data_IF_837282518266
#
_entry.id   IF_837282518266
#
_cell.length_a   1.000
_cell.length_b   1.000
_cell.length_c   1.000
_cell.angle_alpha   90.00
_cell.angle_beta   90.00
_cell.angle_gamma   90.00
#
_symmetry.space_group_name_H-M   'P 1'
#
loop_
_entity.id
_entity.type
_entity.pdbx_description
1 polymer ?
#
# COMPACT_ATOMS: atom_id res chain seq x y z
N UNK A 1 -9.99 14.24 0.86
CA UNK A 1 -8.68 14.47 0.39
C UNK A 1 -7.56 14.26 1.68
N UNK A 2 -8.31 15.05 2.92
CA UNK A 2 -6.94 14.66 3.77
C UNK A 2 -6.57 13.47 4.41
N UNK A 3 -7.95 12.47 4.08
CA UNK A 3 -7.68 11.03 4.51
C UNK A 3 -6.73 10.30 3.53
N UNK A 4 -6.53 10.41 2.88
CA UNK A 4 -5.78 9.60 1.93
C UNK A 4 -4.13 10.18 2.06
N UNK A 5 -3.97 11.54 2.17
CA UNK A 5 -2.33 11.83 2.84
C UNK A 5 -1.99 11.63 3.78
N UNK A 6 -3.38 11.17 5.45
CA UNK A 6 -2.82 10.77 6.58
C UNK A 6 -2.61 9.93 6.69
N UNK A 7 -3.52 8.58 5.96
CA UNK A 7 -3.10 6.86 5.69
C UNK A 7 -1.71 6.80 4.72
N UNK A 8 -1.46 7.85 3.93
CA UNK A 8 -0.25 7.56 3.02
C UNK A 8 0.96 7.72 4.45
N UNK A 9 0.64 8.81 4.84
CA UNK A 9 2.14 8.96 6.14
C UNK A 9 2.17 7.92 6.43
N UNK A 10 0.68 7.34 7.70
CA UNK A 10 0.79 6.22 8.23
C UNK A 10 1.77 4.75 7.94
N UNK A 11 1.16 4.74 6.21
CA UNK A 11 1.82 3.64 5.65
C UNK A 11 3.74 3.75 5.89
N UNK A 12 4.04 5.08 4.97
CA UNK A 12 5.46 5.63 5.64
C UNK A 12 5.85 5.10 7.06
N UNK A 13 5.28 5.88 7.70
CA UNK A 13 5.79 5.46 9.18
C UNK A 13 6.00 4.14 9.81
N UNK A 14 4.52 3.45 9.42
CA UNK A 14 5.20 1.77 9.63
C UNK A 14 5.66 1.09 8.80
N UNK A 15 5.70 1.41 7.66
CA UNK A 15 7.01 0.47 6.55
C UNK A 15 8.59 1.02 7.05
N UNK A 16 8.78 2.13 7.60
CA UNK A 16 10.33 2.97 7.73
C UNK A 16 10.49 2.04 9.32
N UNK A 17 9.54 2.22 10.12
CA UNK A 17 9.16 1.32 11.91
C UNK A 17 9.85 -0.70 11.65
N UNK A 18 9.07 -0.81 10.52
CA UNK A 18 8.84 -2.27 10.53
C UNK A 18 10.08 -3.32 9.32
N UNK A 19 10.99 -2.19 8.58
CA UNK A 19 11.88 -2.42 8.04
C UNK A 19 13.55 -2.04 8.65
N UNK A 20 13.01 -0.62 9.64
CA UNK A 20 13.94 0.31 9.86
C UNK A 20 14.67 1.21 8.20
N UNK A 21 13.76 1.55 7.73
CA UNK A 21 14.12 2.04 6.31
C UNK A 21 14.34 3.82 6.84
N UNK A 22 14.83 4.14 7.61
CA UNK A 22 15.33 5.52 7.77
C UNK A 22 16.77 6.30 8.00
N UNK A 23 16.63 7.23 7.63
CA UNK A 23 17.89 7.71 7.25
C UNK A 23 18.62 8.43 8.99
N UNK A 24 19.29 7.91 9.25
CA UNK A 24 20.37 8.39 10.22
C UNK A 24 21.60 9.64 10.26
N UNK A 25 21.09 10.87 11.06
CA UNK A 25 21.26 10.35 12.50
C UNK A 25 19.31 10.76 12.80
N UNK A 26 18.69 11.49 11.57
CA UNK A 26 17.47 11.78 12.22
C UNK A 26 16.34 11.12 11.83
N UNK A 27 16.35 9.79 11.76
CA UNK A 27 15.38 8.42 11.67
C UNK A 27 13.92 9.15 11.16
N UNK A 28 14.34 9.90 10.05
CA UNK A 28 13.65 10.36 9.27
C UNK A 28 13.34 8.95 7.84
N UNK A 29 11.87 8.63 7.43
CA UNK A 29 12.06 7.49 6.55
C UNK A 29 12.73 7.85 5.26
N UNK A 30 13.55 7.05 5.09
CA UNK A 30 13.96 7.23 3.84
C UNK A 30 13.05 6.25 2.15
N UNK A 31 13.67 6.99 0.85
CA UNK A 31 12.81 6.73 -0.20
C UNK A 31 12.06 5.63 -0.26
N UNK A 32 12.96 4.36 0.15
CA UNK A 32 12.32 3.06 0.11
C UNK A 32 10.32 2.86 0.86
N UNK A 33 10.81 3.65 2.30
CA UNK A 33 9.31 3.48 2.92
C UNK A 33 8.19 4.41 2.03
N UNK A 34 8.57 5.24 1.37
CA UNK A 34 7.95 6.37 0.59
C UNK A 34 7.37 5.32 -0.58
N UNK A 35 7.98 4.77 -1.25
CA UNK A 35 7.88 3.70 -2.57
C UNK A 35 7.07 2.94 -2.59
N UNK A 36 7.13 2.00 -0.99
CA UNK A 36 6.67 1.02 -0.06
C UNK A 36 5.33 1.79 0.05
N UNK A 37 4.96 2.56 1.04
CA UNK A 37 3.52 3.06 1.06
C UNK A 37 3.23 3.52 0.05
N UNK A 38 3.19 3.95 -1.32
CA UNK A 38 2.42 4.36 -2.44
C UNK A 38 1.80 2.81 -2.57
N UNK A 39 2.16 1.84 -2.92
CA UNK A 39 1.53 0.35 -2.94
C UNK A 39 0.69 0.00 -1.96
N UNK A 40 0.45 0.19 -1.00
CA UNK A 40 -0.09 -0.20 0.49
C UNK A 40 -1.36 0.89 -0.12
N UNK A 41 -1.00 2.07 -0.55
CA UNK A 41 -2.42 2.89 -0.61
C UNK A 41 -2.65 2.74 -2.20
N UNK A 42 -2.20 2.23 -2.87
CA UNK A 42 -2.79 1.92 -3.82
C UNK A 42 -3.84 0.62 -3.64
N UNK A 43 -3.08 -0.14 -3.03
CA UNK A 43 -3.81 -1.63 -2.23
C UNK A 43 -5.11 -1.42 -1.68
N UNK A 44 -4.72 -0.19 -0.53
CA UNK A 44 -6.22 0.22 0.38
C UNK A 44 -7.40 1.40 -0.96
N UNK A 45 -6.73 1.71 -1.38
CA UNK A 45 -8.13 2.61 -2.30
C UNK A 45 -8.91 1.45 -3.68
N UNK A 46 -8.12 0.15 -3.85
CA UNK A 46 -8.52 -0.99 -5.03
C UNK A 46 -9.38 -1.96 -3.54
N UNK A 47 -9.21 -1.94 -2.69
CA UNK A 47 -10.30 -2.65 -1.26
C UNK A 47 -11.18 -1.86 -1.35
N UNK A 48 -11.13 -0.69 -0.72
CA UNK A 48 -12.30 0.35 -1.04
C UNK A 48 -13.01 0.53 -2.36
N UNK A 49 -12.08 0.20 -3.40
CA UNK A 49 -13.64 0.24 -4.41
C UNK A 49 -14.27 -0.85 -4.28
N UNK A 50 -13.83 -2.02 -3.63
CA UNK A 50 -14.13 -3.46 -3.64
C UNK A 50 -15.09 -3.47 -2.73
N UNK A 51 -15.10 -2.60 -1.80
CA UNK A 51 -15.95 -2.89 -0.51
C UNK A 51 -17.14 -1.95 -0.84
N UNK A 52 -17.26 -1.07 -2.06
CA UNK A 52 -18.27 -0.50 -2.54
C UNK A 52 -19.04 -1.20 -3.48
N UNK A 53 -18.68 -1.74 -4.31
CA UNK A 53 -19.63 -2.83 -5.22
C UNK A 53 -21.09 -3.68 -4.59
N UNK A 54 -20.99 -3.67 -3.56
CA UNK A 54 -22.11 -4.75 -2.99
C UNK A 54 -21.90 -4.84 -1.38
N UNK A 55 -22.98 -5.12 -0.89
CA UNK A 55 -23.21 -5.48 0.48
C UNK A 55 -22.75 -6.36 1.47
N UNK A 56 -22.31 -7.57 0.69
CA UNK A 56 -21.91 -8.59 0.93
C UNK A 56 -20.45 -8.64 1.12
N UNK A 57 -19.54 -7.78 0.74
CA UNK A 57 -18.34 -7.44 0.99
C UNK A 57 -17.79 -6.01 1.26
N UNK A 58 -18.52 -5.61 1.98
CA UNK A 58 -18.29 -4.44 2.71
C UNK A 58 -17.92 -4.67 3.93
N UNK A 59 -17.67 -5.48 4.44
CA UNK A 59 -16.73 -5.91 5.57
C UNK A 59 -15.28 -6.78 5.46
N UNK A 60 -15.47 -6.98 3.67
CA UNK A 60 -14.07 -7.78 3.73
C UNK A 60 -13.03 -7.26 4.11
N UNK A 61 -12.00 -7.35 4.56
CA UNK A 61 -10.25 -6.29 5.44
C UNK A 61 -9.46 -7.53 5.24
N UNK A 62 -8.25 -6.81 5.23
CA UNK A 62 -6.97 -7.52 5.60
C UNK A 62 -6.64 -8.62 4.44
N UNK A 63 -5.87 -9.59 4.50
CA UNK A 63 -5.33 -10.57 3.43
C UNK A 63 -6.74 -10.89 3.09
N UNK A 64 -7.70 -11.27 3.38
CA UNK A 64 -9.04 -11.61 2.50
C UNK A 64 -9.19 -10.90 1.84
N UNK A 65 -9.55 -9.51 1.97
CA UNK A 65 -9.61 -8.72 0.95
C UNK A 65 -8.84 -8.59 -0.50
N UNK A 66 -7.27 -8.66 -0.20
CA UNK A 66 -6.06 -8.62 -1.15
C UNK A 66 -6.61 -10.13 -1.96
N UNK A 67 -6.40 -11.19 -1.44
CA UNK A 67 -6.79 -12.65 -2.27
C UNK A 67 -8.11 -12.44 -3.21
N UNK A 68 -9.26 -11.20 -2.72
CA UNK A 68 -10.41 -11.77 -3.89
C UNK A 68 -10.16 -10.75 -4.59
N UNK A 69 -9.15 -9.75 -4.68
CA UNK A 69 -8.36 -8.86 -5.35
C UNK A 69 -7.94 -9.68 -6.74
N UNK A 70 -6.99 -10.63 -5.87
CA UNK A 70 -6.07 -11.22 -6.72
C UNK A 70 -6.75 -12.29 -7.95
N UNK A 71 -8.45 -12.65 -6.85
CA UNK A 71 -8.69 -13.96 -7.77
C UNK A 71 -9.59 -12.96 -8.92
N UNK A 72 -9.64 -12.16 -8.94
CA UNK A 72 -10.39 -11.08 -10.01
C UNK A 72 -9.69 -10.84 -11.58
N UNK A 73 -8.29 -9.96 -11.07
CA UNK A 73 -7.45 -9.71 -11.44
C UNK A 73 -6.41 -10.57 -11.80
N UNK A 74 -6.24 -12.06 -11.33
CA UNK A 74 -6.02 -13.23 -11.95
C UNK A 74 -6.81 -14.14 -12.93
N UNK A 75 -6.10 -15.53 -13.25
CA UNK A 75 -7.07 -16.24 -13.92
C UNK A 75 -6.78 -17.46 -12.68
N UNK A 76 -6.51 -16.83 -11.60
CA UNK A 76 -6.67 -17.86 -10.43
C UNK A 76 -7.59 -17.89 -9.56
N UNK A 77 -7.83 -19.32 -9.28
CA UNK A 77 -9.36 -19.10 -8.06
C UNK A 77 -9.18 -19.17 -6.45
N UNK A 78 -10.09 -18.42 -6.25
CA UNK A 78 -9.76 -18.15 -4.60
C UNK A 78 -8.85 -19.34 -3.41
N UNK A 79 -8.94 -20.28 -4.03
CA UNK A 79 -8.54 -22.18 -3.37
C UNK A 79 -7.09 -21.93 -3.80
N UNK A 80 -6.64 -21.84 -4.97
CA UNK A 80 -5.07 -21.45 -5.30
C UNK A 80 -4.37 -20.11 -4.62
N UNK A 81 -5.34 -19.30 -5.13
CA UNK A 81 -4.74 -17.51 -4.10
C UNK A 81 -4.63 -17.67 -2.49
N UNK A 82 -5.37 -18.62 -1.95
CA UNK A 82 -4.99 -19.15 -0.17
C UNK A 82 -3.83 -19.59 0.00
N UNK A 83 -3.00 -20.13 -1.24
CA UNK A 83 -1.62 -20.59 -0.85
C UNK A 83 -0.65 -19.79 -0.95
N UNK A 84 -0.46 -18.57 -1.61
CA UNK A 84 0.33 -17.53 -1.80
C UNK A 84 0.35 -16.87 -0.57
N UNK A 85 2.06 -16.31 -0.93
CA UNK A 85 2.22 -15.17 0.18
C UNK A 85 1.84 -13.93 0.17
N UNK A 86 1.73 -13.18 0.95
CA UNK A 86 1.33 -11.48 0.96
C UNK A 86 2.25 -10.91 -0.26
N UNK A 87 3.88 -11.62 -0.30
CA UNK A 87 4.51 -10.41 -1.13
C UNK A 87 4.30 -11.44 -2.93
N UNK A 88 3.83 -12.29 -2.69
CA UNK A 88 3.06 -12.86 -3.93
C UNK A 88 1.84 -12.43 -4.69
N UNK A 89 0.72 -12.06 -3.83
CA UNK A 89 -0.15 -11.39 -3.78
C UNK A 89 -0.71 -10.01 -4.38
N UNK A 90 0.83 -9.16 -4.00
CA UNK A 90 1.26 -8.24 -4.21
C UNK A 90 2.14 -7.62 -5.50
N UNK A 91 2.83 -9.03 -6.04
CA UNK A 91 3.42 -9.09 -7.45
C UNK A 91 2.11 -9.41 -8.48
N UNK A 92 0.89 -10.50 -7.95
CA UNK A 92 0.54 -10.41 -8.83
C UNK A 92 -0.61 -9.36 -9.08
N UNK A 93 -0.48 -8.58 -7.98
CA UNK A 93 -1.77 -7.50 -8.56
C UNK A 93 -0.94 -6.20 -8.81
N UNK A 94 0.54 -5.81 -9.19
CA UNK A 94 0.67 -4.95 -9.41
C UNK A 94 0.40 -4.59 -10.84
N UNK A 95 -0.37 -4.79 -12.05
CA UNK A 95 -0.71 -4.33 -12.98
C UNK A 95 -2.21 -3.55 -12.43
N UNK A 96 -3.04 -3.85 -11.72
CA UNK A 96 -4.05 -3.53 -11.04
C UNK A 96 -3.65 -2.37 -10.20
N UNK A 97 -2.35 -2.46 -9.24
CA UNK A 97 -2.06 -1.20 -7.98
C UNK A 97 -1.64 -0.47 -9.53
N UNK A 98 -0.69 -0.85 -10.29
CA UNK A 98 -0.36 0.55 -11.09
C UNK A 98 -1.90 1.17 -11.67
N UNK A 99 -2.54 0.97 -11.90
CA UNK A 99 -3.91 1.38 -12.62
C UNK A 99 -4.57 2.25 -11.57
N UNK A 100 -4.25 2.11 -10.52
CA UNK A 100 -5.30 2.87 -9.20
C UNK A 100 -4.78 4.61 -9.34
N UNK A 101 -6.05 4.94 -9.48
CA UNK A 101 -5.15 6.73 -9.51
C UNK A 101 -5.02 6.89 -8.32
N UNK A 102 -3.68 7.74 -7.65
CA UNK A 102 -3.85 8.56 -6.44
C UNK A 102 -3.85 9.99 -7.02
N UNK A 103 -4.48 10.65 -6.76
CA UNK A 103 -4.45 11.87 -7.04
C UNK A 103 -3.11 12.57 -6.92
N UNK A 104 -2.46 13.68 -7.42
CA UNK A 104 -1.55 14.16 -7.35
C UNK A 104 -1.04 14.64 -6.14
N UNK A 105 -1.96 15.48 -5.55
CA UNK A 105 -1.67 15.74 -4.54
C UNK A 105 -1.67 15.26 -3.35
N UNK A 106 -1.69 13.67 -3.30
CA UNK A 106 -1.46 12.77 -2.25
C UNK A 106 -0.36 12.66 -1.77
N UNK A 107 0.54 12.33 -3.23
CA UNK A 107 2.05 11.50 -2.92
C UNK A 107 2.57 13.21 -3.49
N UNK A 108 2.83 13.65 -2.15
CA UNK A 108 4.51 14.57 -1.84
C UNK A 108 4.98 14.19 -0.91
N UNK A 109 6.18 14.37 -1.73
CA UNK A 109 7.56 13.52 -0.83
C UNK A 109 7.97 14.94 -0.29
N UNK A 110 9.00 14.64 0.80
CA UNK A 110 9.38 16.10 1.55
C UNK A 110 10.95 15.99 0.85
N UNK A 111 11.56 17.14 0.91
CA UNK A 111 12.72 17.21 -0.17
C UNK A 111 13.74 16.52 0.05
N UNK A 112 14.18 15.54 0.89
CA UNK A 112 14.95 15.07 1.61
C UNK A 112 15.09 13.62 0.64
N UNK A 113 13.87 13.07 0.28
CA UNK A 113 13.23 11.94 -0.58
C UNK A 113 13.50 11.94 -1.97
N UNK A 114 13.21 13.36 -2.53
CA UNK A 114 13.77 13.37 -3.44
C UNK A 114 14.74 13.98 -4.11
N UNK A 115 15.79 14.62 -3.08
CA UNK A 115 17.22 14.52 -3.12
C UNK A 115 17.66 12.85 -3.30
N UNK A 116 17.10 11.95 -2.79
CA UNK A 116 17.61 10.14 -2.66
C UNK A 116 16.86 10.23 -4.00
N UNK A 117 15.95 10.44 -4.43
CA UNK A 117 15.49 9.56 -5.66
C UNK A 117 16.22 9.86 -6.75
N UNK A 118 16.58 11.27 -7.08
CA UNK A 118 17.14 11.59 -8.10
C UNK A 118 19.08 10.88 -8.08
N UNK A 119 19.43 10.32 -6.96
CA UNK A 119 20.59 9.67 -6.87
C UNK A 119 20.02 8.08 -6.98
N UNK A 120 19.02 7.54 -7.16
CA UNK A 120 18.58 6.17 -6.88
C UNK A 120 18.63 5.87 -8.99
N UNK A 121 19.26 4.95 -8.71
CA UNK A 121 18.67 4.28 -10.34
C UNK A 121 17.40 3.51 -10.67
N UNK A 122 17.06 3.94 -11.82
CA UNK A 122 15.61 3.37 -11.71
C UNK A 122 15.29 2.10 -11.45
N UNK A 123 15.87 0.70 -11.65
CA UNK A 123 15.67 -0.43 -11.54
C UNK A 123 16.06 -0.56 -10.08
N UNK A 124 17.12 0.04 -9.23
CA UNK A 124 16.65 0.05 -7.95
C UNK A 124 15.33 0.29 -7.31
N UNK A 125 14.81 1.22 -7.70
CA UNK A 125 13.28 1.36 -7.12
C UNK A 125 12.55 0.51 -7.84
N UNK A 126 12.78 -0.19 -8.43
CA UNK A 126 11.36 -1.46 -9.07
C UNK A 126 11.97 -2.81 -8.05
N UNK A 127 13.21 -2.44 -7.74
CA UNK A 127 14.27 -3.81 -6.33
C UNK A 127 13.31 -3.69 -5.32
N UNK A 128 12.84 -3.58 -4.70
CA UNK A 128 12.19 -2.97 -3.56
C UNK A 128 10.62 -4.73 -3.62
N UNK A 129 11.24 -5.96 -3.34
CA UNK A 129 11.03 -7.47 -2.88
C UNK A 129 11.67 -7.84 -1.80
N UNK A 130 10.85 -8.34 -0.94
CA UNK A 130 9.42 -8.44 -0.91
C UNK A 130 8.78 -7.82 -0.25
N UNK A 131 7.48 -7.79 -0.13
CA UNK A 131 6.45 -6.74 0.52
C UNK A 131 6.33 -7.98 1.52
N UNK A 132 5.26 -7.39 3.22
CA UNK A 132 5.50 -7.87 3.68
C UNK A 132 4.07 -7.75 4.57
N UNK A 133 2.69 -8.33 5.26
CA UNK A 133 1.51 -7.28 5.19
C UNK A 133 2.29 -7.04 6.57
N UNK A 134 2.72 -7.02 7.57
CA UNK A 134 3.10 -6.17 8.67
C UNK A 134 3.43 -5.39 8.00
N UNK A 135 4.10 -4.93 7.00
CA UNK A 135 4.35 -2.90 6.44
C UNK A 135 2.93 -2.40 6.21
N UNK A 136 1.83 -3.97 5.71
CA UNK A 136 0.77 -2.49 5.39
C UNK A 136 -0.02 -2.32 6.13
N UNK A 137 -0.16 -3.17 7.26
CA UNK A 137 -1.11 -3.07 8.55
C UNK A 137 -2.43 -2.31 8.08
N UNK A 138 -3.71 -3.58 7.90
CA UNK A 138 -4.72 -3.01 7.32
C UNK A 138 -5.89 -2.82 7.94
N UNK A 139 -5.60 -3.08 9.61
CA UNK A 139 -6.26 -1.89 10.05
C UNK A 139 -6.34 -0.47 9.93
N UNK A 140 -5.50 0.17 9.38
CA UNK A 140 -4.82 1.86 8.92
C UNK A 140 -6.45 2.06 8.30
N UNK A 141 -6.51 1.69 6.93
CA UNK A 141 -7.52 1.74 6.61
C UNK A 141 -9.00 1.97 6.55
N UNK A 142 -9.52 0.77 7.60
CA UNK A 142 -10.80 1.16 8.29
C UNK A 142 -10.54 2.31 9.54
N UNK A 143 -9.36 2.26 10.32
CA UNK A 143 -9.07 3.61 11.09
C UNK A 143 -9.10 5.17 10.67
N UNK A 144 -8.78 4.91 9.49
CA UNK A 144 -8.14 6.73 8.76
C UNK A 144 -9.93 6.79 8.09
N UNK A 145 -10.58 6.08 8.05
CA UNK A 145 -12.22 5.76 6.93
C UNK A 145 -12.90 6.52 7.97
N UNK A 146 -13.03 5.41 9.41
CA UNK A 146 -13.49 6.06 10.99
C UNK A 146 -13.35 7.42 11.40
N UNK A 147 -12.16 7.93 11.05
CA UNK A 147 -11.66 9.51 11.33
C UNK A 147 -12.34 10.27 10.86
N UNK A 148 -12.54 10.26 9.28
CA UNK A 148 -12.43 11.14 8.24
C UNK A 148 -14.09 11.15 8.07
N UNK A 149 -14.86 10.25 8.07
CA UNK A 149 -16.25 9.96 8.14
C UNK A 149 -17.09 9.46 9.28
N UNK A 150 -16.50 10.07 10.31
CA UNK A 150 -17.68 9.30 11.81
C UNK A 150 -19.02 9.29 11.06
N UNK A 151 -19.53 8.68 11.35
CA UNK A 151 -21.46 8.45 11.23
C UNK A 151 -21.85 9.13 12.46
#
# INVERSE_FOLDING_TARGET
>A
MYFLKSLYQAHVLNVAATNRWCNSPEMLPDYRAWLRAETYLRLDILISELQKETASIHNLQGIDAVRILVSRHSALSIIEVRHLSFSELIFLLQPALESANIPPEVIQYPPHVDEQLQDVPYNQRAGLTPCSEAEWDHSLLKKYQDLYNPQ
#
